data_IF_729963643875
#
_entry.id   IF_729963643875
#
_cell.length_a   1.000
_cell.length_b   1.000
_cell.length_c   1.000
_cell.angle_alpha   90.00
_cell.angle_beta   90.00
_cell.angle_gamma   90.00
#
_symmetry.space_group_name_H-M   'P 1'
#
loop_
_entity.id
_entity.type
_entity.pdbx_description
1 polymer ?
#
# COMPACT_ATOMS: atom_id res chain seq x y z
N UNK A 1 -6.14 41.99 -58.43
CA UNK A 1 -6.81 42.36 -58.04
C UNK A 1 -6.39 42.51 -55.98
N UNK A 2 -6.28 43.65 -55.90
CA UNK A 2 -5.60 43.65 -54.30
C UNK A 2 -6.47 43.60 -52.56
N UNK A 3 -6.49 43.61 -52.05
CA UNK A 3 -7.07 43.46 -50.77
C UNK A 3 -7.77 42.16 -49.89
N UNK A 4 -7.29 42.01 -48.53
CA UNK A 4 -6.62 42.57 -47.72
C UNK A 4 -6.39 41.54 -46.62
N UNK A 5 -5.39 42.16 -46.05
CA UNK A 5 -4.57 42.18 -44.50
C UNK A 5 -5.96 42.45 -43.85
N UNK A 6 -6.28 41.33 -42.72
CA UNK A 6 -6.60 42.17 -41.37
C UNK A 6 -6.07 41.10 -39.99
N UNK A 7 -5.16 41.64 -39.81
CA UNK A 7 -4.54 41.87 -38.25
C UNK A 7 -5.89 41.38 -37.16
N UNK A 8 -6.27 40.57 -36.78
CA UNK A 8 -6.66 40.68 -35.53
C UNK A 8 -5.73 39.92 -33.95
N UNK A 9 -4.78 41.05 -33.58
CA UNK A 9 -4.62 41.46 -32.59
C UNK A 9 -5.36 41.10 -31.13
N UNK A 10 -6.16 39.63 -30.76
CA UNK A 10 -6.45 39.93 -29.96
C UNK A 10 -5.55 39.33 -28.16
N UNK A 11 -4.63 40.41 -27.95
CA UNK A 11 -4.18 40.02 -26.62
C UNK A 11 -5.20 39.72 -25.64
N UNK A 12 -5.24 38.77 -25.47
CA UNK A 12 -5.85 37.45 -24.12
C UNK A 12 -5.27 37.86 -23.22
N UNK A 13 -5.90 38.91 -22.40
CA UNK A 13 -4.90 38.78 -21.16
C UNK A 13 -4.97 37.65 -20.48
N UNK A 14 -3.80 36.99 -19.72
CA UNK A 14 -3.72 35.72 -19.18
C UNK A 14 -3.74 36.56 -17.69
N UNK A 15 -5.14 36.60 -17.30
CA UNK A 15 -5.29 36.85 -15.92
C UNK A 15 -4.77 35.76 -15.29
N UNK A 16 -3.58 35.36 -14.36
CA UNK A 16 -2.93 34.55 -13.18
C UNK A 16 -3.80 34.93 -12.21
N UNK A 17 -4.91 34.06 -12.61
CA UNK A 17 -5.42 33.53 -11.55
C UNK A 17 -4.26 32.78 -10.50
N UNK A 18 -3.57 32.93 -9.71
CA UNK A 18 -3.61 32.60 -8.44
C UNK A 18 -4.45 31.51 -8.05
N UNK A 19 -4.35 30.40 -8.46
CA UNK A 19 -4.87 29.37 -7.42
C UNK A 19 -4.30 29.46 -6.25
N UNK A 20 -5.24 29.94 -5.38
CA UNK A 20 -5.17 29.79 -4.01
C UNK A 20 -5.16 28.17 -3.64
N UNK A 21 -3.60 28.26 -3.56
CA UNK A 21 -4.06 26.40 -3.29
C UNK A 21 -5.16 26.11 -1.51
N UNK A 22 -5.38 24.89 -2.04
CA UNK A 22 -6.37 24.26 -0.98
C UNK A 22 -5.85 24.94 0.34
N UNK A 23 -6.28 25.57 1.15
CA UNK A 23 -6.39 25.77 2.28
C UNK A 23 -5.77 24.87 3.24
N UNK A 24 -4.63 25.19 3.80
CA UNK A 24 -4.16 23.71 4.43
C UNK A 24 -5.01 23.72 5.80
N UNK A 25 -5.91 22.78 5.67
CA UNK A 25 -6.83 22.02 6.40
C UNK A 25 -6.36 21.80 8.00
N UNK A 26 -6.85 22.73 8.68
CA UNK A 26 -6.36 22.68 10.41
C UNK A 26 -5.62 21.89 11.06
N UNK A 27 -4.22 22.68 11.65
CA UNK A 27 -3.03 22.16 12.68
C UNK A 27 -3.71 21.64 13.34
N UNK A 28 -5.00 21.23 13.76
CA UNK A 28 -5.58 21.44 15.09
C UNK A 28 -6.53 20.20 15.14
N UNK A 29 -6.49 18.58 14.10
CA UNK A 29 -6.65 17.41 14.41
C UNK A 29 -5.64 16.69 15.28
N UNK A 30 -6.29 17.01 16.73
CA UNK A 30 -5.38 16.03 17.77
C UNK A 30 -6.06 14.80 17.13
N UNK A 31 -4.72 13.60 16.40
CA UNK A 31 -4.92 12.28 16.45
C UNK A 31 -4.95 11.78 17.51
N UNK A 32 -5.93 11.45 17.96
CA UNK A 32 -6.41 10.95 19.54
C UNK A 32 -6.30 9.41 19.57
N UNK A 33 -5.55 8.75 18.34
CA UNK A 33 -5.30 7.39 18.04
C UNK A 33 -3.82 7.26 19.16
N UNK A 34 -3.83 6.28 20.32
CA UNK A 34 -2.77 5.50 20.25
C UNK A 34 -1.96 4.75 19.63
N UNK A 35 -0.48 4.79 19.82
CA UNK A 35 0.04 4.95 18.42
C UNK A 35 -0.50 3.11 17.98
N UNK A 36 -0.71 2.76 16.55
CA UNK A 36 -0.77 1.20 16.31
C UNK A 36 0.73 0.84 16.94
N UNK A 37 0.68 -0.45 17.70
CA UNK A 37 1.66 -0.94 17.94
C UNK A 37 1.87 -2.57 17.04
N UNK A 38 2.43 -2.81 16.03
CA UNK A 38 2.35 -3.69 15.29
C UNK A 38 3.40 -4.76 16.26
N UNK A 39 3.48 -6.31 16.02
CA UNK A 39 4.37 -7.38 16.41
C UNK A 39 5.62 -7.57 15.30
N UNK A 40 6.43 -6.86 15.65
CA UNK A 40 7.89 -7.55 14.60
C UNK A 40 7.57 -8.59 14.12
N UNK A 41 7.28 -9.72 15.11
CA UNK A 41 7.00 -11.44 14.55
C UNK A 41 6.41 -11.03 12.92
N UNK A 42 5.80 -9.90 12.54
CA UNK A 42 4.81 -9.78 11.37
C UNK A 42 5.66 -9.73 10.04
N UNK A 43 7.21 -9.45 10.30
CA UNK A 43 8.15 -9.45 9.47
C UNK A 43 8.92 -10.85 9.12
N UNK A 44 8.40 -12.01 9.85
CA UNK A 44 9.36 -13.41 10.01
C UNK A 44 8.10 -13.92 8.93
N UNK A 45 8.27 -13.71 7.44
CA UNK A 45 7.49 -13.98 6.27
C UNK A 45 7.93 -15.16 5.93
N UNK A 46 9.27 -15.21 6.16
CA UNK A 46 10.19 -16.75 5.86
C UNK A 46 9.29 -18.21 6.43
N UNK A 47 8.60 -18.00 7.89
CA UNK A 47 7.86 -19.07 8.27
C UNK A 47 6.21 -19.32 8.19
N UNK A 48 6.13 -18.33 7.11
CA UNK A 48 4.81 -18.32 6.58
C UNK A 48 4.63 -19.32 5.01
N UNK A 49 4.40 -20.57 4.99
CA UNK A 49 4.14 -20.83 3.57
C UNK A 49 3.23 -19.39 2.55
N UNK A 50 4.08 -20.10 1.13
CA UNK A 50 3.35 -19.25 0.04
C UNK A 50 2.31 -19.95 0.05
N UNK A 51 1.31 -18.86 -0.61
CA UNK A 51 0.44 -19.71 -1.17
C UNK A 51 0.28 -18.89 -2.64
N UNK A 52 -0.19 -19.91 -3.41
CA UNK A 52 -0.53 -19.88 -4.75
C UNK A 52 -1.66 -19.21 -4.81
N UNK A 53 -2.25 -17.91 -6.03
CA UNK A 53 -3.35 -17.57 -6.17
C UNK A 53 -3.45 -17.27 -7.38
N UNK A 54 -4.50 -18.73 -8.32
CA UNK A 54 -4.73 -19.02 -9.38
C UNK A 54 -6.35 -19.13 -9.15
N UNK A 55 -6.81 -18.75 -10.55
CA UNK A 55 -8.41 -18.66 -10.66
C UNK A 55 -8.73 -18.62 -12.03
N UNK A 56 -9.91 -19.40 -12.99
CA UNK A 56 -10.26 -18.36 -13.73
C UNK A 56 -11.03 -17.52 -13.57
N UNK A 57 -10.77 -16.59 -14.34
CA UNK A 57 -11.76 -14.57 -14.14
C UNK A 57 -11.01 -14.08 -14.40
N UNK A 58 -11.20 -12.92 -14.74
CA UNK A 58 -10.57 -11.08 -14.37
C UNK A 58 -10.56 -11.19 -13.11
N UNK A 59 -9.41 -10.99 -12.13
CA UNK A 59 -8.79 -10.68 -11.13
C UNK A 59 -8.41 -11.75 -10.58
N UNK A 60 -8.85 -12.80 -10.71
CA UNK A 60 -8.39 -14.19 -10.12
C UNK A 60 -7.11 -14.23 -9.54
N UNK A 61 -6.22 -14.06 -10.54
CA UNK A 61 -4.84 -14.39 -10.05
C UNK A 61 -3.88 -13.18 -9.95
N UNK A 62 -3.21 -13.61 -8.91
CA UNK A 62 -2.11 -12.45 -8.51
C UNK A 62 -0.81 -13.39 -7.13
N UNK A 63 -0.13 -12.49 -7.16
CA UNK A 63 1.35 -12.81 -6.19
C UNK A 63 1.26 -11.97 -4.86
N UNK A 64 1.05 -12.83 -3.87
CA UNK A 64 1.25 -12.13 -2.46
C UNK A 64 2.11 -12.56 -1.57
N UNK A 65 3.04 -11.48 -0.92
CA UNK A 65 3.70 -12.09 -0.06
C UNK A 65 2.97 -12.19 1.35
N UNK A 66 2.78 -13.73 1.46
CA UNK A 66 2.05 -13.98 2.70
C UNK A 66 2.30 -13.24 3.74
N UNK A 67 1.81 -12.88 5.53
CA UNK A 67 1.99 -12.36 6.51
C UNK A 67 1.36 -13.09 7.41
N UNK A 68 1.70 -13.75 8.90
CA UNK A 68 1.04 -13.98 9.42
C UNK A 68 -0.26 -13.19 9.99
N UNK A 69 -1.31 -13.59 10.06
CA UNK A 69 -2.29 -12.87 10.46
C UNK A 69 -2.81 -12.73 11.78
N UNK A 70 -2.35 -13.71 12.57
CA UNK A 70 -1.84 -13.25 14.31
C UNK A 70 -1.64 -12.61 14.57
N UNK A 71 -0.39 -11.81 14.18
CA UNK A 71 0.06 -10.51 14.15
C UNK A 71 -0.61 -9.25 13.35
N UNK A 72 -1.16 -9.86 12.56
CA UNK A 72 -2.47 -8.33 11.66
C UNK A 72 -3.04 -8.33 12.30
N UNK A 73 -3.95 -9.14 13.04
CA UNK A 73 -5.36 -9.25 13.79
C UNK A 73 -5.25 -7.95 14.88
N UNK A 74 -4.79 -8.00 15.59
CA UNK A 74 -4.60 -7.23 16.85
C UNK A 74 -5.29 -5.49 16.30
N UNK A 75 -4.36 -5.21 15.01
CA UNK A 75 -4.20 -3.82 14.13
C UNK A 75 -6.33 -4.00 13.67
N UNK A 76 -6.25 -5.25 12.67
CA UNK A 76 -7.02 -4.93 12.48
C UNK A 76 -8.52 -4.93 13.35
N UNK A 77 -8.65 -5.78 14.74
CA UNK A 77 -9.43 -5.68 15.44
C UNK A 77 -9.64 -4.05 16.19
N UNK A 78 -8.62 -3.21 16.24
CA UNK A 78 -8.32 -1.94 16.69
C UNK A 78 -9.16 -0.89 15.84
N UNK A 79 -8.63 -1.20 14.23
CA UNK A 79 -9.17 -0.71 13.18
C UNK A 79 -10.64 -0.39 13.02
N UNK A 80 -11.12 -2.05 13.02
CA UNK A 80 -12.68 -2.34 13.54
C UNK A 80 -13.60 -1.31 14.30
N UNK A 81 -12.94 -1.65 15.48
CA UNK A 81 -13.20 -0.79 16.98
C UNK A 81 -13.15 0.88 17.17
N UNK A 82 -12.32 1.39 16.34
CA UNK A 82 -11.70 2.85 15.60
C UNK A 82 -12.83 3.60 15.31
N UNK A 83 -14.48 4.54 15.92
CA UNK A 83 -14.91 5.43 14.94
C UNK A 83 -14.55 6.34 14.43
N UNK A 84 -12.75 6.88 14.25
CA UNK A 84 -12.17 7.59 13.19
C UNK A 84 -11.74 7.06 12.02
N UNK A 85 -11.78 5.92 12.10
CA UNK A 85 -11.51 5.16 10.68
C UNK A 85 -12.91 4.62 9.81
N UNK A 86 -13.92 5.08 10.20
CA UNK A 86 -15.55 5.26 9.30
C UNK A 86 -16.09 4.30 9.80
N UNK A 87 -16.11 3.97 11.40
CA UNK A 87 -17.31 2.93 12.19
C UNK A 87 -17.49 1.49 11.21
N UNK A 88 -16.97 1.16 10.42
CA UNK A 88 -17.08 0.10 9.37
C UNK A 88 -16.66 -1.02 10.25
N UNK A 89 -17.43 -2.15 9.87
CA UNK A 89 -17.01 -3.64 9.90
C UNK A 89 -15.63 -3.92 8.54
N UNK A 90 -14.93 -4.14 8.62
CA UNK A 90 -13.79 -4.67 7.77
C UNK A 90 -13.86 -6.06 7.67
N UNK A 91 -14.27 -6.59 6.98
CA UNK A 91 -14.41 -8.45 6.43
C UNK A 91 -13.29 -8.81 6.24
N UNK A 92 -13.18 -9.98 7.01
CA UNK A 92 -11.63 -10.13 7.16
C UNK A 92 -11.76 -12.12 6.81
N UNK A 93 -11.15 -12.37 5.68
CA UNK A 93 -10.66 -14.31 5.64
C UNK A 93 -9.87 -14.61 6.70
N UNK A 94 -9.09 -14.09 7.85
CA UNK A 94 -8.39 -14.69 8.52
C UNK A 94 -7.01 -14.55 8.00
N UNK A 95 -6.90 -14.04 6.48
CA UNK A 95 -5.97 -13.80 5.78
C UNK A 95 -5.05 -12.47 6.03
N UNK A 96 -3.85 -12.27 5.56
CA UNK A 96 -2.95 -10.89 4.77
C UNK A 96 -2.24 -11.74 4.20
N UNK A 97 -2.00 -10.22 3.44
CA UNK A 97 -0.36 -10.13 2.28
C UNK A 97 -0.28 -9.17 1.93
N UNK A 98 0.97 -8.94 1.46
CA UNK A 98 0.93 -8.22 0.51
C UNK A 98 1.29 -8.27 -0.89
N UNK A 99 0.35 -7.37 -1.54
CA UNK A 99 0.29 -8.11 -3.06
C UNK A 99 1.41 -7.45 -3.62
N UNK A 100 2.30 -7.78 -4.65
CA UNK A 100 3.13 -8.03 -5.21
C UNK A 100 2.85 -7.87 -6.90
N UNK A 101 2.26 -8.56 -7.18
CA UNK A 101 1.78 -8.23 -8.55
C UNK A 101 0.17 -8.21 -8.38
N UNK A 102 -0.47 -7.19 -9.02
CA UNK A 102 -1.52 -6.62 -8.70
C UNK A 102 -2.36 -7.51 -9.75
N UNK A 103 -4.14 -7.91 -9.44
CA UNK A 103 -4.57 -8.76 -10.48
C UNK A 103 -4.76 -7.68 -11.89
N UNK A 104 -5.09 -6.69 -11.71
CA UNK A 104 -5.25 -5.97 -12.76
C UNK A 104 -3.73 -5.30 -13.63
N UNK A 105 -2.61 -6.07 -12.61
CA UNK A 105 -1.32 -5.57 -13.62
C UNK A 105 -0.97 -7.05 -14.35
N UNK A 106 -1.02 -8.32 -14.16
CA UNK A 106 -1.26 -9.52 -14.26
C UNK A 106 -2.04 -9.91 -15.63
N UNK A 107 -3.68 -9.29 -15.41
CA UNK A 107 -4.75 -9.41 -16.50
C UNK A 107 -4.01 -8.05 -17.78
N UNK A 108 -3.70 -7.44 -17.27
CA UNK A 108 -4.22 -6.36 -18.48
C UNK A 108 -2.12 -6.55 -19.43
N UNK A 109 -1.30 -6.82 -18.20
CA UNK A 109 0.04 -6.52 -18.69
C UNK A 109 0.96 -8.01 -19.36
N UNK A 110 0.86 -8.84 -17.92
CA UNK A 110 1.92 -10.49 -18.00
C UNK A 110 0.72 -11.25 -18.84
N UNK A 111 -0.23 -11.59 -18.62
CA UNK A 111 -1.27 -12.29 -19.26
C UNK A 111 -1.28 -12.23 -20.73
N UNK A 112 -1.54 -10.94 -21.11
CA UNK A 112 -1.55 -10.85 -22.55
C UNK A 112 0.12 -10.83 -23.56
N UNK A 113 1.10 -11.14 -22.80
CA UNK A 113 2.63 -10.76 -22.62
C UNK A 113 2.95 -12.24 -22.96
N UNK A 114 1.97 -13.30 -22.58
CA UNK A 114 2.16 -14.65 -23.00
C UNK A 114 2.77 -15.45 -21.67
N UNK A 115 2.67 -14.68 -19.79
CA UNK A 115 3.09 -14.95 -18.88
C UNK A 115 2.19 -15.78 -18.37
N UNK A 116 2.77 -16.98 -18.09
CA UNK A 116 1.63 -17.84 -17.33
C UNK A 116 1.58 -17.32 -15.69
N UNK A 117 0.64 -17.53 -14.95
CA UNK A 117 0.39 -17.54 -13.62
C UNK A 117 1.17 -18.73 -12.42
N UNK A 118 1.27 -19.50 -13.40
CA UNK A 118 2.13 -20.63 -13.11
C UNK A 118 3.34 -20.70 -12.97
N UNK A 119 3.77 -19.52 -14.17
CA UNK A 119 5.17 -19.62 -14.08
C UNK A 119 5.92 -18.68 -12.92
N UNK A 120 5.09 -17.61 -12.79
CA UNK A 120 5.07 -16.99 -11.85
C UNK A 120 5.16 -17.31 -10.35
N UNK A 121 4.16 -18.10 -9.95
CA UNK A 121 3.74 -18.88 -8.79
C UNK A 121 5.04 -19.85 -8.67
N UNK A 122 5.97 -20.45 -9.45
CA UNK A 122 6.93 -21.74 -9.74
C UNK A 122 7.94 -20.46 -8.90
N UNK A 123 8.15 -19.39 -10.26
CA UNK A 123 9.36 -18.08 -9.46
C UNK A 123 9.15 -17.80 -8.37
N UNK A 124 8.02 -17.08 -7.45
CA UNK A 124 8.02 -16.96 -6.02
C UNK A 124 7.99 -17.99 -4.95
N UNK A 125 7.75 -19.05 -5.58
CA UNK A 125 7.63 -20.00 -4.74
C UNK A 125 9.10 -20.80 -4.54
N UNK A 126 9.08 -21.48 -5.36
CA UNK A 126 10.80 -22.31 -5.40
C UNK A 126 12.13 -20.97 -6.05
N UNK A 127 12.21 -20.25 -6.69
CA UNK A 127 13.30 -19.93 -7.52
C UNK A 127 13.84 -18.44 -6.94
N UNK A 128 12.92 -17.80 -6.29
CA UNK A 128 12.86 -16.39 -5.98
C UNK A 128 12.71 -16.36 -4.28
N UNK A 129 12.07 -17.20 -3.59
CA UNK A 129 12.21 -17.42 -2.18
C UNK A 129 11.05 -16.30 -1.78
N UNK A 130 10.10 -16.00 -2.40
CA UNK A 130 9.47 -14.68 -2.01
C UNK A 130 9.48 -14.44 -0.63
N UNK A 131 8.85 -15.78 0.22
CA UNK A 131 8.68 -15.61 1.56
C UNK A 131 9.71 -15.05 2.52
N UNK A 132 11.01 -15.45 1.86
CA UNK A 132 12.50 -15.02 2.31
C UNK A 132 13.08 -13.89 1.84
N UNK A 133 12.35 -13.00 1.29
CA UNK A 133 12.94 -12.16 1.02
C UNK A 133 12.76 -10.99 2.25
N UNK A 134 13.81 -10.06 2.37
CA UNK A 134 14.20 -9.21 3.00
C UNK A 134 12.96 -8.15 2.87
N UNK A 135 12.21 -7.70 4.14
CA UNK A 135 11.66 -6.11 4.25
C UNK A 135 12.72 -5.50 4.31
N UNK A 136 12.74 -4.55 3.61
CA UNK A 136 13.27 -3.49 3.06
C UNK A 136 12.98 -2.08 3.72
N UNK A 137 13.19 -1.47 4.50
CA UNK A 137 12.11 -0.20 5.06
C UNK A 137 12.72 0.94 3.43
N UNK A 138 11.94 1.26 2.79
CA UNK A 138 12.46 2.38 1.65
C UNK A 138 12.80 3.69 2.34
N UNK A 139 12.02 4.06 3.65
CA UNK A 139 12.18 5.29 4.65
C UNK A 139 13.48 5.49 5.42
N UNK A 140 13.93 3.99 5.92
CA UNK A 140 14.95 4.02 6.69
C UNK A 140 16.19 4.08 5.74
N UNK A 141 16.58 3.02 5.08
CA UNK A 141 17.45 3.06 4.30
C UNK A 141 17.27 3.86 2.64
N UNK A 142 16.61 3.80 2.21
CA UNK A 142 16.53 4.59 0.68
C UNK A 142 16.41 5.70 0.73
N UNK A 143 15.78 6.31 1.84
CA UNK A 143 15.48 7.89 2.06
C UNK A 143 14.44 8.75 1.63
N UNK A 144 13.49 7.27 1.17
CA UNK A 144 12.64 7.77 0.46
C UNK A 144 11.74 8.89 1.33
N UNK A 145 11.42 10.20 1.05
CA UNK A 145 11.12 11.12 1.96
C UNK A 145 9.45 11.13 1.64
N UNK A 146 8.76 11.13 2.87
CA UNK A 146 7.20 11.06 2.93
C UNK A 146 6.81 12.71 3.04
N UNK A 147 6.78 13.23 2.30
CA UNK A 147 6.11 14.87 2.38
C UNK A 147 5.11 14.70 3.04
N UNK A 148 4.70 16.42 3.39
CA UNK A 148 3.79 16.60 4.06
C UNK A 148 2.10 16.18 4.38
N UNK A 149 1.72 15.28 2.82
CA UNK A 149 0.80 14.88 2.45
C UNK A 149 0.61 13.41 2.89
N UNK A 150 1.26 12.98 4.11
CA UNK A 150 1.66 11.42 4.19
C UNK A 150 1.42 11.59 5.68
N UNK A 151 -0.08 10.31 5.42
CA UNK A 151 -0.43 10.25 6.91
C UNK A 151 0.68 8.65 7.63
N UNK A 152 1.63 9.82 8.01
CA UNK A 152 2.71 9.30 9.13
C UNK A 152 1.98 8.62 10.46
N UNK A 153 1.35 7.85 10.53
CA UNK A 153 1.52 7.01 12.23
C UNK A 153 2.89 6.85 12.33
N UNK A 154 3.40 7.11 13.86
CA UNK A 154 4.81 6.54 14.44
C UNK A 154 4.09 4.97 14.64
N UNK A 155 4.65 4.34 14.10
CA UNK A 155 4.36 2.81 14.50
C UNK A 155 5.45 2.44 15.74
N UNK A 156 5.22 2.31 17.09
CA UNK A 156 6.03 2.25 17.87
C UNK A 156 6.27 0.78 17.84
N UNK A 157 7.23 0.28 17.52
CA UNK A 157 7.50 -1.52 17.66
C UNK A 157 7.71 -1.51 19.35
N UNK A 158 6.93 -2.19 20.18
CA UNK A 158 7.30 -2.81 21.56
C UNK A 158 8.45 -3.37 21.79
N UNK A 159 9.80 -4.11 21.79
CA UNK A 159 10.30 -4.94 22.35
C UNK A 159 9.99 -6.12 23.18
N UNK A 160 9.56 -7.29 23.07
CA UNK A 160 8.95 -8.03 24.17
C UNK A 160 9.67 -8.40 25.28
N UNK A 161 8.74 -8.01 26.27
CA UNK A 161 9.53 -8.20 27.75
C UNK A 161 9.51 -9.44 28.27
N UNK A 162 9.99 -10.48 28.13
CA UNK A 162 9.98 -11.53 28.57
C UNK A 162 10.33 -11.61 30.26
N UNK A 163 8.74 -11.39 31.13
CA UNK A 163 8.57 -11.45 32.59
C UNK A 163 8.82 -13.24 32.41
N UNK A 164 9.92 -13.55 32.44
CA UNK A 164 10.17 -14.76 33.50
C UNK A 164 9.81 -14.40 35.28
N UNK A 165 9.08 -14.94 35.48
CA UNK A 165 8.60 -15.58 36.80
C UNK A 165 9.21 -16.93 37.12
N UNK A 166 10.16 -17.17 37.51
CA UNK A 166 10.69 -18.56 38.58
C UNK A 166 9.82 -18.01 40.12
#
# INVERSE_FOLDING_TARGET
MRVATFLFATLALVASTVMAGPKTVDGNKKYHSKPIVINKKVFQTSKVPFIPHSGTGLFANWVGLNVDFKYVKPVFDLVNTTKDFGNGTLISRGESHITVILPTEYDQILHPAGVTIEEINALASHKNRLQRSRHRDIHAEDGVFKGKNACIHKIVSKPLSLSFRL
#
